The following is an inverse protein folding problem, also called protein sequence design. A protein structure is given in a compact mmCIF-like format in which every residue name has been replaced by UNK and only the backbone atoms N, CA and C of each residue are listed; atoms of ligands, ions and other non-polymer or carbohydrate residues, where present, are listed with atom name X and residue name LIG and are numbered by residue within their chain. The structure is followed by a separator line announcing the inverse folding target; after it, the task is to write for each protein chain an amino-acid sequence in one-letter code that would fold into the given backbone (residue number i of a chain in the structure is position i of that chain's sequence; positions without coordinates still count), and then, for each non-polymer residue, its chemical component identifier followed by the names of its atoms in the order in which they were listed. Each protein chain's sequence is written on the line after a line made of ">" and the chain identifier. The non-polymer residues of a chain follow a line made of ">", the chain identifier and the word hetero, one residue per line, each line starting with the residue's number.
data_IF_180749507449
#
_entry.id   IF_180749507449
#
_cell.length_a   1.000
_cell.length_b   1.000
_cell.length_c   1.000
_cell.angle_alpha   90.00
_cell.angle_beta   90.00
_cell.angle_gamma   90.00
#
_symmetry.space_group_name_H-M   'P 1'
#
loop_
_entity.id
_entity.type
_entity.pdbx_description
1 polymer ?
#
# COMPACT_ATOMS: atom_id res chain seq x y z
N UNK A 1 23.73 29.79 3.04
CA UNK A 1 23.57 29.15 4.04
C UNK A 1 22.20 28.44 4.50
N UNK A 2 21.16 29.31 3.96
CA UNK A 2 19.79 29.14 3.93
C UNK A 2 19.28 27.91 3.22
N UNK A 3 20.26 28.23 1.66
CA UNK A 3 20.00 26.70 0.62
C UNK A 3 20.43 25.66 1.26
N UNK A 4 21.28 25.47 1.83
CA UNK A 4 22.53 24.02 2.04
C UNK A 4 21.56 23.68 3.24
N UNK A 5 20.87 24.37 4.76
CA UNK A 5 20.13 23.70 5.54
C UNK A 5 19.06 23.17 4.74
N UNK A 6 17.92 24.17 4.04
CA UNK A 6 17.19 23.61 2.97
C UNK A 6 17.25 22.51 1.81
N UNK A 7 18.79 21.93 1.86
CA UNK A 7 18.82 21.08 1.11
C UNK A 7 19.57 19.87 2.00
N UNK A 8 19.91 19.98 2.95
CA UNK A 8 20.22 18.87 3.80
C UNK A 8 18.98 17.91 4.88
N UNK A 9 18.16 18.46 4.81
CA UNK A 9 16.63 18.89 5.10
C UNK A 9 15.89 18.17 4.48
N UNK A 10 15.66 18.21 3.17
CA UNK A 10 15.37 17.82 2.13
C UNK A 10 16.00 16.31 1.84
N UNK A 11 17.48 15.94 1.53
CA UNK A 11 18.24 15.06 1.70
C UNK A 11 17.36 13.77 2.58
N UNK A 12 17.55 14.37 4.24
CA UNK A 12 17.29 13.61 4.84
C UNK A 12 15.70 13.40 4.89
N UNK A 13 14.54 14.19 4.84
CA UNK A 13 13.64 13.86 4.42
C UNK A 13 13.49 12.41 3.34
N UNK A 14 13.96 12.60 2.55
CA UNK A 14 14.03 11.29 1.13
C UNK A 14 14.46 10.40 2.26
N UNK A 15 15.81 10.40 2.75
CA UNK A 15 16.38 9.24 3.19
C UNK A 15 15.27 8.38 3.93
N UNK A 16 14.51 9.27 5.06
CA UNK A 16 13.45 8.69 6.09
C UNK A 16 12.67 8.03 5.05
N UNK A 17 12.09 8.95 3.91
CA UNK A 17 11.02 8.37 3.19
C UNK A 17 11.41 6.94 2.52
N UNK A 18 12.40 6.86 2.19
CA UNK A 18 13.40 5.47 1.66
C UNK A 18 13.61 4.20 2.74
N UNK A 19 13.28 4.73 4.05
CA UNK A 19 13.71 3.98 4.94
C UNK A 19 12.53 3.41 5.24
N UNK A 20 11.34 4.13 5.35
CA UNK A 20 9.89 3.73 5.48
C UNK A 20 9.76 2.84 4.21
N UNK A 21 9.43 3.09 3.23
CA UNK A 21 9.19 2.31 1.71
C UNK A 21 9.86 1.23 1.85
N UNK A 22 10.79 0.97 2.16
CA UNK A 22 12.21 -0.13 2.67
C UNK A 22 11.02 -1.26 3.17
N UNK A 23 10.87 -0.96 4.52
CA UNK A 23 10.03 -1.38 5.51
C UNK A 23 8.89 -2.24 4.78
N UNK A 24 8.00 -0.91 4.45
CA UNK A 24 6.44 -0.85 3.62
C UNK A 24 6.61 -2.58 2.60
N UNK A 25 8.16 -2.27 1.58
CA UNK A 25 8.40 -3.31 0.39
C UNK A 25 8.72 -4.82 0.78
N UNK A 26 9.42 -4.81 1.72
CA UNK A 26 9.56 -5.56 2.59
C UNK A 26 8.40 -6.74 3.19
N UNK A 27 7.68 -5.78 3.95
CA UNK A 27 6.04 -6.75 4.53
C UNK A 27 5.44 -7.36 3.73
N UNK A 28 4.72 -6.31 2.53
CA UNK A 28 4.12 -6.89 1.58
C UNK A 28 4.39 -8.64 1.06
N UNK A 29 5.03 -8.85 0.75
CA UNK A 29 5.24 -11.04 0.74
C UNK A 29 4.27 -11.27 1.64
N UNK A 30 4.87 -10.98 3.25
CA UNK A 30 4.02 -11.48 4.35
C UNK A 30 2.83 -11.51 4.12
N UNK A 31 2.20 -10.37 3.65
CA UNK A 31 0.63 -9.75 3.92
C UNK A 31 0.17 -10.30 2.63
N UNK A 32 0.83 -10.48 1.56
CA UNK A 32 0.41 -11.52 0.60
C UNK A 32 0.46 -12.74 0.81
N UNK A 33 0.96 -13.76 1.14
CA UNK A 33 0.98 -14.80 1.83
C UNK A 33 -0.38 -14.76 2.99
N UNK A 34 -0.22 -14.27 4.04
CA UNK A 34 -1.18 -14.10 5.32
C UNK A 34 -2.73 -13.87 4.26
N UNK A 35 -2.95 -13.03 3.32
CA UNK A 35 -3.85 -13.13 2.75
C UNK A 35 -4.65 -13.76 2.07
N UNK A 36 -3.65 -14.36 1.40
CA UNK A 36 -4.20 -15.90 0.38
C UNK A 36 -4.63 -16.90 1.25
N UNK A 37 -3.62 -17.02 1.86
CA UNK A 37 -3.86 -18.77 2.76
C UNK A 37 -5.25 -18.40 3.66
N UNK A 38 -5.39 -16.80 4.11
CA UNK A 38 -6.48 -16.81 4.76
C UNK A 38 -7.89 -17.03 3.93
N UNK A 39 -7.64 -16.71 2.79
CA UNK A 39 -8.57 -16.27 2.12
C UNK A 39 -9.40 -17.89 1.51
N UNK A 40 -7.81 -18.64 1.64
CA UNK A 40 -8.17 -20.70 0.64
C UNK A 40 -8.90 -21.40 2.20
N UNK A 41 -8.65 -20.50 3.11
CA UNK A 41 -9.00 -20.95 4.26
C UNK A 41 -10.21 -21.38 4.25
N UNK A 42 -11.31 -19.68 4.37
CA UNK A 42 -12.27 -19.56 4.17
C UNK A 42 -12.95 -20.27 2.97
N UNK A 43 -12.54 -20.33 1.95
CA UNK A 43 -13.22 -20.57 0.82
C UNK A 43 -12.93 -22.26 1.15
N UNK A 44 -12.30 -22.89 1.86
CA UNK A 44 -12.26 -24.53 2.00
C UNK A 44 -13.27 -24.47 3.03
N UNK A 45 -13.59 -23.85 4.21
CA UNK A 45 -14.43 -23.91 5.01
C UNK A 45 -15.79 -23.70 4.69
N UNK A 46 -16.26 -23.31 3.38
CA UNK A 46 -17.71 -22.83 2.79
C UNK A 46 -18.11 -24.29 2.07
N UNK A 47 -17.09 -24.81 1.81
CA UNK A 47 -17.05 -26.25 1.04
C UNK A 47 -18.26 -26.98 1.45
N UNK A 48 -19.47 -27.60 0.80
CA UNK A 48 -20.30 -28.54 1.19
C UNK A 48 -19.43 -30.06 1.87
N UNK A 49 -19.65 -30.02 2.89
CA UNK A 49 -19.14 -31.53 3.84
C UNK A 49 -17.12 -30.67 4.67
N UNK A 50 -17.36 -29.75 4.72
CA UNK A 50 -15.98 -29.57 5.66
C UNK A 50 -16.79 -28.84 6.95
N UNK A 51 -15.81 -29.15 7.84
CA UNK A 51 -16.36 -29.06 9.44
C UNK A 51 -16.16 -27.19 9.56
N UNK A 52 -17.36 -26.50 10.24
CA UNK A 52 -17.38 -25.15 10.51
C UNK A 52 -17.45 -24.17 9.22
N UNK A 53 -17.21 -23.29 9.21
CA UNK A 53 -18.03 -21.55 8.73
C UNK A 53 -16.80 -21.10 8.39
N UNK A 54 -16.86 -20.03 7.74
CA UNK A 54 -15.52 -18.32 7.57
C UNK A 54 -15.51 -18.36 9.06
N UNK A 55 -16.88 -18.57 10.09
CA UNK A 55 -16.98 -17.84 11.51
C UNK A 55 -16.37 -18.60 12.55
N UNK A 56 -15.89 -19.87 12.21
CA UNK A 56 -15.54 -20.99 13.12
C UNK A 56 -14.39 -21.61 12.59
N UNK A 57 -13.69 -21.14 11.41
CA UNK A 57 -12.66 -21.75 11.06
C UNK A 57 -11.34 -21.79 11.83
N UNK A 58 -11.20 -20.82 13.09
CA UNK A 58 -10.30 -20.98 13.98
C UNK A 58 -10.48 -22.02 15.14
N UNK A 59 -11.92 -22.10 15.57
CA UNK A 59 -12.13 -22.98 16.51
C UNK A 59 -11.85 -24.93 16.09
N UNK A 60 -12.23 -25.02 14.18
CA UNK A 60 -11.94 -25.91 13.80
C UNK A 60 -10.60 -27.14 13.77
N UNK A 61 -10.02 -27.08 14.90
CA UNK A 61 -8.63 -27.36 14.96
C UNK A 61 -8.16 -28.83 13.98
N UNK A 62 -6.87 -28.60 13.59
CA UNK A 62 -6.69 -29.85 12.97
C UNK A 62 -7.63 -30.42 11.70
N UNK A 63 -8.55 -29.18 10.61
CA UNK A 63 -9.04 -29.52 9.38
C UNK A 63 -8.52 -28.74 8.65
N UNK A 64 -8.18 -29.05 7.50
CA UNK A 64 -7.68 -28.28 6.21
C UNK A 64 -7.90 -27.41 6.45
N UNK A 65 -8.79 -25.91 6.35
CA UNK A 65 -9.35 -25.10 6.63
C UNK A 65 -8.70 -24.15 7.79
N UNK A 66 -8.38 -24.96 8.87
CA UNK A 66 -8.14 -24.31 10.45
C UNK A 66 -6.29 -24.32 9.88
N UNK A 67 -5.99 -25.42 9.07
CA UNK A 67 -4.04 -25.42 8.74
C UNK A 67 -4.36 -23.81 7.63
N UNK A 68 -5.28 -23.64 6.93
CA UNK A 68 -4.59 -22.55 6.20
C UNK A 68 -5.38 -21.74 6.87
N UNK A 69 -6.11 -21.25 7.89
CA UNK A 69 -6.39 -19.88 8.25
C UNK A 69 -5.15 -19.61 9.43
N UNK A 70 -4.25 -20.60 10.09
CA UNK A 70 -2.86 -20.55 10.90
C UNK A 70 -2.34 -20.02 10.22
N UNK A 71 -1.93 -20.26 8.88
CA UNK A 71 -0.78 -19.81 8.08
C UNK A 71 -1.16 -18.37 7.30
N UNK A 72 -2.51 -18.38 7.60
CA UNK A 72 -3.03 -16.91 7.01
C UNK A 72 -3.03 -15.78 8.50
N UNK A 73 -3.17 -15.90 9.44
CA UNK A 73 -3.29 -15.37 10.35
C UNK A 73 -1.53 -15.01 11.05
N UNK A 74 -1.27 -16.09 10.85
CA UNK A 74 0.37 -15.51 11.56
C UNK A 74 1.18 -15.05 10.45
N UNK A 75 1.08 -15.20 8.52
CA UNK A 75 1.52 -13.78 7.83
C UNK A 75 0.87 -12.53 8.27
N UNK A 76 0.01 -12.37 7.99
CA UNK A 76 -0.94 -10.60 8.86
C UNK A 76 -0.06 -10.59 10.03
N UNK A 77 0.13 -11.36 11.37
CA UNK A 77 1.00 -11.12 12.72
C UNK A 77 2.40 -10.74 12.68
N UNK A 78 3.10 -11.60 11.70
CA UNK A 78 4.58 -11.30 11.84
C UNK A 78 5.00 -10.00 10.76
N UNK A 79 3.81 -9.07 9.94
CA UNK A 79 4.38 -8.26 9.08
C UNK A 79 4.74 -7.45 9.55
N UNK A 80 4.14 -6.96 10.81
CA UNK A 80 4.23 -5.30 12.08
C UNK A 80 5.72 -6.27 12.01
N UNK A 81 6.15 -6.94 12.88
CA UNK A 81 7.85 -7.11 13.26
C UNK A 81 8.69 -6.61 12.08
N UNK A 82 7.93 -7.35 10.91
CA UNK A 82 8.79 -7.51 9.65
C UNK A 82 8.85 -5.99 9.08
N UNK A 83 7.63 -5.23 9.61
CA UNK A 83 8.09 -3.26 8.94
C UNK A 83 9.18 -3.05 9.66
N UNK A 84 9.03 -3.03 10.77
CA UNK A 84 10.22 -2.66 12.01
C UNK A 84 11.66 -2.65 11.70
N UNK A 85 11.55 -4.05 11.70
CA UNK A 85 12.98 -4.94 11.12
C UNK A 85 13.61 -4.33 10.02
N UNK A 86 12.76 -4.24 8.87
CA UNK A 86 13.53 -3.75 7.87
C UNK A 86 13.19 -2.02 7.15
N UNK A 87 12.50 -1.30 8.10
CA UNK A 87 13.22 -0.16 8.82
C UNK A 87 14.64 -0.03 8.97
N UNK A 88 14.58 -0.87 10.12
CA UNK A 88 16.09 -0.86 11.13
C UNK A 88 17.59 -1.29 9.75
N UNK A 89 16.92 -2.22 9.06
CA UNK A 89 18.14 -2.65 8.38
C UNK A 89 18.43 -1.81 7.36
N UNK A 90 17.12 -0.57 6.63
CA UNK A 90 17.48 0.34 5.76
C UNK A 90 18.03 1.30 6.00
N UNK A 91 18.03 1.75 7.74
CA UNK A 91 19.04 2.58 8.30
C UNK A 91 20.33 1.91 8.32
N UNK A 92 20.65 1.31 9.05
CA UNK A 92 21.43 0.23 9.53
C UNK A 92 22.37 -0.79 9.21
N UNK A 93 21.66 -1.68 7.82
CA UNK A 93 21.95 -2.75 7.62
C UNK A 93 21.52 -3.85 8.40
N UNK A 94 22.37 -5.15 8.26
CA UNK A 94 22.49 -6.30 8.74
C UNK A 94 21.94 -6.04 10.37
N UNK A 95 23.10 -5.07 10.96
CA UNK A 95 23.39 -5.01 11.96
C UNK A 95 21.88 -4.38 13.27
N UNK A 96 21.28 -3.53 12.56
CA UNK A 96 20.22 -3.10 12.52
C UNK A 96 18.70 -4.07 12.61
N UNK A 97 18.45 -5.17 12.07
CA UNK A 97 17.28 -5.43 11.47
C UNK A 97 16.92 -6.67 12.91
N UNK A 98 17.75 -7.03 13.64
CA UNK A 98 17.20 -7.92 14.30
C UNK A 98 16.81 -7.09 15.86
N UNK A 99 17.37 -6.10 16.72
CA UNK A 99 17.06 -5.13 16.97
C UNK A 99 15.47 -4.18 16.96
N UNK A 100 15.59 -4.12 15.36
CA UNK A 100 14.17 -3.60 14.96
C UNK A 100 13.05 -4.35 15.25
N UNK A 101 13.36 -5.53 14.25
CA UNK A 101 12.44 -6.54 14.81
C UNK A 101 12.03 -7.00 15.88
N UNK A 102 12.74 -7.19 16.94
CA UNK A 102 12.60 -7.63 18.24
C UNK A 102 11.68 -6.46 19.15
N UNK A 103 12.30 -5.56 18.97
CA UNK A 103 11.53 -4.39 19.78
C UNK A 103 10.25 -3.28 18.67
N UNK A 104 9.79 -3.80 17.57
CA UNK A 104 8.70 -3.56 17.23
C UNK A 104 7.46 -5.09 17.86
N UNK A 105 8.73 -6.27 17.74
CA UNK A 105 7.36 -7.08 18.36
C UNK A 105 7.18 -7.35 19.70
N UNK A 106 7.40 -6.68 20.38
CA UNK A 106 7.55 -6.92 22.17
C UNK A 106 6.48 -5.88 22.66
N UNK A 107 6.02 -4.81 21.24
CA UNK A 107 5.05 -3.96 21.68
C UNK A 107 4.02 -4.34 21.24
N UNK A 108 3.88 -5.16 20.17
CA UNK A 108 2.62 -6.01 20.14
C UNK A 108 2.20 -7.08 20.93
N UNK A 109 3.02 -7.46 21.91
CA UNK A 109 2.46 -8.10 23.29
C UNK A 109 1.26 -7.37 24.40
N UNK A 110 0.43 -7.61 24.16
CA UNK A 110 -0.57 -6.86 25.02
C UNK A 110 0.10 -7.34 26.61
N UNK A 111 0.10 -8.40 26.79
CA UNK A 111 0.83 -8.61 28.21
C UNK A 111 1.60 -7.50 28.65
N UNK A 112 2.88 -7.52 27.64
CA UNK A 112 4.25 -6.08 27.78
C UNK A 112 3.76 -4.96 28.05
N UNK A 113 2.48 -4.26 27.15
CA UNK A 113 2.04 -3.30 27.30
C UNK A 113 1.00 -2.84 28.42
N UNK A 114 0.60 -4.10 29.15
CA UNK A 114 -0.09 -3.89 30.23
C UNK A 114 0.70 -3.67 31.14
N UNK A 115 1.30 -4.80 31.12
CA UNK A 115 2.83 -4.49 32.43
C UNK A 115 3.52 -3.42 32.56
N UNK A 116 4.02 -2.59 31.49
CA UNK A 116 4.32 -1.38 31.59
C UNK A 116 3.22 -0.67 32.16
N UNK A 117 2.40 -0.08 31.36
CA UNK A 117 1.37 0.52 31.79
C UNK A 117 0.97 0.67 33.26
N UNK A 118 0.93 -0.63 33.80
CA UNK A 118 1.07 -0.65 35.22
C UNK A 118 2.03 0.32 36.14
N UNK A 119 3.65 -0.03 35.64
CA UNK A 119 4.71 0.68 35.91
C UNK A 119 4.59 2.59 35.59
N UNK A 120 4.09 2.62 34.84
CA UNK A 120 4.16 4.06 34.39
C UNK A 120 2.99 5.13 35.15
N UNK A 121 1.76 3.66 35.54
CA UNK A 121 0.41 4.96 35.79
C UNK A 121 -0.66 5.01 34.77
N UNK A 122 -0.39 4.10 33.61
CA UNK A 122 -1.40 4.21 32.28
C UNK A 122 -2.12 2.89 32.23
N UNK A 123 -2.90 2.81 32.23
CA UNK A 123 -4.09 1.93 31.46
C UNK A 123 -4.39 1.61 30.05
N UNK A 124 -3.91 0.59 29.37
CA UNK A 124 -3.86 0.35 27.99
C UNK A 124 -4.02 -1.35 28.41
N UNK A 125 -5.75 -1.43 28.31
CA UNK A 125 -6.60 -2.50 28.42
C UNK A 125 -6.34 -2.92 27.17
N UNK A 126 -5.67 -4.22 26.67
CA UNK A 126 -5.38 -5.02 25.14
C UNK A 126 -4.93 -4.00 24.29
N UNK A 127 -4.41 -2.98 24.61
CA UNK A 127 -3.72 -2.28 23.81
C UNK A 127 -2.37 -2.41 23.55
N UNK A 128 -2.05 -2.46 22.05
CA UNK A 128 -0.62 -2.72 21.61
C UNK A 128 -0.56 -1.49 21.09
N UNK A 129 1.05 -1.64 20.35
CA UNK A 129 1.45 0.17 19.75
C UNK A 129 0.98 0.04 18.19
N UNK A 130 0.84 -0.99 17.71
CA UNK A 130 0.31 -1.17 16.22
C UNK A 130 1.04 -1.19 15.36
N UNK A 131 1.10 -0.47 14.37
CA UNK A 131 1.74 -0.26 13.35
C UNK A 131 3.26 1.21 13.67
N UNK A 132 2.31 1.87 14.34
CA UNK A 132 2.67 3.37 14.37
C UNK A 132 4.01 2.71 15.81
N UNK A 133 3.97 2.24 16.67
CA UNK A 133 4.64 1.01 17.32
C UNK A 133 6.16 1.17 16.52
N UNK A 134 5.72 0.04 15.49
CA UNK A 134 6.63 -0.81 14.52
C UNK A 134 7.19 0.35 13.55
N UNK A 135 6.91 1.27 13.48
CA UNK A 135 7.84 2.51 12.68
C UNK A 135 8.88 3.41 13.57
N UNK A 136 8.51 3.52 14.47
CA UNK A 136 9.07 4.25 15.28
C UNK A 136 10.32 3.31 16.20
N UNK A 137 9.82 2.18 16.37
CA UNK A 137 10.72 1.21 16.75
C UNK A 137 11.82 0.81 15.94
N UNK A 138 11.44 0.78 14.57
CA UNK A 138 12.28 0.54 13.50
C UNK A 138 13.12 1.55 13.20
N UNK A 139 12.78 3.03 13.51
CA UNK A 139 13.45 4.03 13.30
C UNK A 139 14.70 4.27 14.29
N UNK A 140 14.45 4.01 15.92
CA UNK A 140 14.96 4.26 16.51
C UNK A 140 16.33 3.10 16.40
N UNK A 141 15.66 1.57 16.43
CA UNK A 141 16.70 0.80 16.53
C UNK A 141 17.60 0.52 15.23
N UNK A 142 16.99 0.92 14.36
CA UNK A 142 18.10 1.37 13.00
C UNK A 142 19.05 2.71 13.30
N UNK A 143 18.75 3.88 13.67
CA UNK A 143 19.90 5.16 14.42
C UNK A 143 20.62 4.62 15.41
N UNK A 144 20.14 3.95 16.56
CA UNK A 144 20.83 3.83 17.06
C UNK A 144 21.90 2.43 16.90
N UNK A 145 21.59 1.52 16.09
CA UNK A 145 22.34 0.46 15.72
C UNK A 145 23.65 1.05 14.41
N UNK A 146 23.27 2.53 13.82
CA UNK A 146 24.14 3.17 13.04
C UNK A 146 25.01 4.00 13.74
N UNK A 147 24.32 4.70 15.13
CA UNK A 147 24.98 5.02 15.97
C UNK A 147 26.33 4.23 16.36
N UNK A 148 25.88 2.97 16.77
CA UNK A 148 26.71 2.28 17.19
C UNK A 148 28.02 1.64 15.94
N UNK A 149 27.96 1.71 14.72
CA UNK A 149 28.69 0.91 13.44
C UNK A 149 29.76 2.42 13.72
N UNK A 150 29.62 3.64 13.62
CA UNK A 150 30.23 4.29 13.74
C UNK A 150 31.57 4.42 14.85
N UNK A 151 31.06 3.57 16.03
CA UNK A 151 32.44 3.92 16.95
C UNK A 151 33.61 3.03 16.48
N UNK A 152 34.37 3.48 17.20
CA UNK A 152 36.18 3.45 17.08
C UNK A 152 36.82 2.05 17.54
N UNK A 153 36.58 0.86 17.55
CA UNK A 153 36.74 -0.40 18.66
C UNK A 153 38.02 -0.83 18.02
N UNK A 154 38.82 -1.86 19.02
CA UNK A 154 39.99 -2.10 18.32
C UNK A 154 39.14 -3.60 17.69
N UNK A 155 40.56 -4.18 16.77
CA UNK A 155 40.03 -5.32 16.06
C UNK A 155 39.62 -6.13 16.25
N UNK A 156 39.98 -6.65 17.99
CA UNK A 156 39.28 -8.07 18.05
C UNK A 156 38.11 -8.04 18.51
N UNK A 157 37.63 -6.62 18.55
CA UNK A 157 35.71 -6.14 18.92
C UNK A 157 35.26 -6.17 17.00
N UNK A 158 36.23 -5.46 16.12
CA UNK A 158 35.26 -5.10 15.45
C UNK A 158 34.60 -6.30 14.62
N UNK A 159 35.00 -7.83 14.47
CA UNK A 159 33.84 -8.84 14.05
C UNK A 159 32.76 -8.66 15.45
N UNK A 160 32.68 -8.92 15.99
CA UNK A 160 31.77 -8.61 16.79
C UNK A 160 30.89 -7.93 16.78
N UNK A 161 31.26 -6.80 16.51
CA UNK A 161 30.39 -5.77 16.12
C UNK A 161 29.02 -5.69 15.43
N UNK A 162 29.38 -5.77 14.31
CA UNK A 162 27.93 -6.00 13.95
C UNK A 162 27.31 -7.19 14.11
N UNK A 163 27.57 -8.27 14.80
CA UNK A 163 26.58 -9.70 15.16
C UNK A 163 26.47 -9.73 16.59
N UNK A 164 27.45 -9.29 17.38
CA UNK A 164 26.61 -9.50 18.99
C UNK A 164 26.68 -8.27 19.48
N UNK A 165 27.64 -7.11 19.81
CA UNK A 165 27.64 -6.08 20.33
C UNK A 165 26.42 -4.81 19.81
N UNK A 166 26.36 -4.84 18.44
CA UNK A 166 25.25 -3.53 18.16
C UNK A 166 23.80 -4.39 18.13
N UNK A 167 23.38 -5.42 17.38
CA UNK A 167 22.24 -6.21 18.13
C UNK A 167 22.16 -6.04 19.93
N UNK A 168 22.74 -6.41 20.64
CA UNK A 168 22.27 -6.57 21.83
C UNK A 168 21.79 -5.12 22.60
N UNK A 169 23.25 -4.54 22.67
CA UNK A 169 23.24 -3.45 22.68
C UNK A 169 22.26 -2.13 22.74
N UNK A 170 21.84 -2.38 21.15
CA UNK A 170 20.77 -1.84 20.73
C UNK A 170 19.48 -2.11 21.41
N UNK A 171 18.79 -3.15 21.42
CA UNK A 171 18.12 -3.66 22.38
C UNK A 171 18.01 -3.65 23.41
N UNK A 172 19.41 -3.50 24.38
CA UNK A 172 19.16 -3.48 25.97
C UNK A 172 18.99 -1.95 25.85
N UNK A 173 19.59 -1.08 25.04
CA UNK A 173 19.47 0.11 25.58
C UNK A 173 18.22 0.89 24.80
N UNK A 174 17.28 0.03 24.09
CA UNK A 174 15.87 0.75 23.78
C UNK A 174 14.84 -0.02 24.28
N UNK A 175 15.20 -1.44 24.91
CA UNK A 175 13.81 -1.79 25.53
C UNK A 175 13.00 -0.98 26.37
N UNK A 176 14.01 -0.30 27.55
CA UNK A 176 13.34 0.49 28.96
C UNK A 176 12.48 1.69 27.58
N UNK A 177 13.15 2.37 26.75
CA UNK A 177 12.69 3.53 26.04
C UNK A 177 11.22 3.37 25.14
N UNK A 178 11.36 1.82 24.47
CA UNK A 178 10.65 1.42 23.40
C UNK A 178 8.77 1.06 24.34
N UNK A 179 9.27 -0.03 25.19
CA UNK A 179 8.45 -0.51 26.52
C UNK A 179 8.05 0.03 27.42
N UNK A 180 8.68 0.91 28.10
CA UNK A 180 7.52 1.58 29.20
C UNK A 180 7.72 3.23 28.89
N UNK A 181 8.52 3.74 28.11
CA UNK A 181 8.69 5.50 27.56
C UNK A 181 7.89 5.23 26.38
N UNK A 182 7.48 4.10 25.32
CA UNK A 182 6.52 5.15 24.10
C UNK A 182 5.49 3.93 23.88
N UNK A 183 5.72 2.54 24.26
CA UNK A 183 5.09 1.66 24.07
C UNK A 183 3.41 1.79 24.36
N UNK A 184 3.02 2.31 25.60
CA UNK A 184 1.80 2.59 26.22
C UNK A 184 1.66 3.79 25.44
N UNK A 185 2.16 4.89 25.68
CA UNK A 185 1.86 6.15 24.69
C UNK A 185 0.89 6.21 23.32
N UNK A 186 1.93 4.97 22.83
CA UNK A 186 1.60 4.89 21.42
C UNK A 186 1.02 3.59 21.47
N UNK A 187 0.07 3.04 21.63
CA UNK A 187 -0.59 1.78 22.05
C UNK A 187 -2.08 2.72 22.50
N UNK A 188 -2.11 3.98 22.96
CA UNK A 188 -3.29 3.99 23.63
C UNK A 188 -3.74 5.55 22.55
N UNK A 189 -2.76 6.07 21.25
CA UNK A 189 -2.69 6.64 20.43
C UNK A 189 -3.32 5.79 19.40
N UNK A 190 -3.30 4.42 18.80
CA UNK A 190 -3.40 3.68 17.97
C UNK A 190 -4.79 3.41 18.38
N UNK A 191 -5.29 2.69 19.73
CA UNK A 191 -6.24 2.59 20.42
C UNK A 191 -7.62 3.71 19.86
N UNK A 192 -6.78 5.01 19.77
CA UNK A 192 -7.70 6.39 19.79
C UNK A 192 -8.05 6.55 18.41
N UNK A 193 -7.22 5.74 17.34
CA UNK A 193 -7.62 6.16 16.01
C UNK A 193 -8.05 4.74 15.74
N UNK A 194 -8.15 3.91 16.01
CA UNK A 194 -8.82 3.05 15.92
C UNK A 194 -10.28 2.86 16.29
N UNK A 195 -10.20 3.49 17.37
CA UNK A 195 -11.85 3.49 17.74
C UNK A 195 -12.40 5.22 16.57
N UNK A 196 -11.34 5.94 16.31
CA UNK A 196 -12.01 6.69 15.86
C UNK A 196 -12.34 6.66 14.23
N UNK A 197 -11.41 5.61 13.71
CA UNK A 197 -11.54 5.00 12.25
C UNK A 197 -13.00 3.75 12.30
N UNK A 198 -13.30 2.91 13.61
CA UNK A 198 -14.44 2.78 13.72
C UNK A 198 -15.63 3.62 13.84
N UNK A 199 -15.70 4.48 14.44
CA UNK A 199 -16.74 5.73 14.55
C UNK A 199 -16.76 6.08 13.27
N UNK A 200 -15.79 6.73 12.26
CA UNK A 200 -16.24 7.38 10.69
C UNK A 200 -17.28 6.12 9.86
N UNK A 201 -17.57 4.58 10.26
CA UNK A 201 -18.24 4.28 9.37
C UNK A 201 -19.91 4.51 9.54
N UNK A 202 -20.26 5.93 8.85
CA UNK A 202 -20.97 6.56 8.83
C UNK A 202 -21.46 7.59 8.19
N UNK A 203 -21.13 9.06 8.52
CA UNK A 203 -21.35 10.39 8.19
C UNK A 203 -19.83 10.73 6.89
N UNK A 204 -18.87 10.21 7.63
CA UNK A 204 -17.06 10.61 6.96
C UNK A 204 -16.57 9.48 6.12
N UNK A 205 -17.72 7.86 5.92
CA UNK A 205 -17.33 6.76 5.55
C UNK A 205 -17.02 7.42 3.95
N UNK A 206 -17.72 8.10 3.54
CA UNK A 206 -17.74 8.14 1.71
C UNK A 206 -16.30 9.35 1.56
N UNK A 207 -16.26 10.08 2.16
CA UNK A 207 -15.18 11.03 2.42
C UNK A 207 -13.50 9.97 2.18
N UNK A 208 -13.94 9.37 3.39
CA UNK A 208 -12.96 8.84 3.66
C UNK A 208 -12.44 6.98 2.92
N UNK A 209 -13.30 7.32 1.96
CA UNK A 209 -13.61 6.11 0.86
C UNK A 209 -13.08 6.72 -0.10
N UNK A 210 -13.65 7.80 -0.72
CA UNK A 210 -13.05 8.64 -1.78
C UNK A 210 -11.28 9.21 -1.89
N UNK A 211 -10.58 8.99 -0.27
CA UNK A 211 -9.69 9.63 -0.58
C UNK A 211 -8.63 8.00 -0.63
N UNK A 212 -9.05 7.30 -0.12
CA UNK A 212 -8.04 5.80 0.46
C UNK A 212 -8.52 5.66 -1.43
N UNK A 213 -9.11 5.06 -2.23
CA UNK A 213 -9.82 4.53 -3.08
C UNK A 213 -9.02 5.66 -4.52
N UNK A 214 -9.00 7.09 -4.02
CA UNK A 214 -8.56 7.72 -4.94
C UNK A 214 -6.68 7.99 -4.93
N UNK A 215 -6.27 7.74 -3.66
CA UNK A 215 -4.80 7.15 -3.55
C UNK A 215 -4.10 6.15 -4.30
N UNK A 216 -5.68 5.13 -4.49
CA UNK A 216 -5.11 3.90 -5.07
C UNK A 216 -4.23 4.04 -6.71
N UNK A 217 -4.88 4.86 -7.51
CA UNK A 217 -5.09 5.37 -8.57
C UNK A 217 -3.80 6.39 -9.11
N UNK A 218 -3.16 7.15 -7.99
CA UNK A 218 -2.35 8.42 -8.35
C UNK A 218 -1.47 8.02 -8.99
N UNK A 219 -0.61 7.11 -9.18
CA UNK A 219 0.58 6.62 -9.41
C UNK A 219 0.58 5.18 -9.95
N UNK A 220 -0.79 4.40 -9.78
CA UNK A 220 -0.92 2.83 -10.44
C UNK A 220 0.77 1.90 -9.80
N UNK A 221 0.84 2.22 -8.70
CA UNK A 221 1.71 1.52 -7.56
C UNK A 221 2.81 1.86 -7.24
N UNK A 222 2.64 3.03 -7.44
CA UNK A 222 4.07 4.10 -7.13
C UNK A 222 3.26 4.32 -5.19
N UNK A 223 4.30 5.23 -4.66
CA UNK A 223 4.05 5.41 -3.31
C UNK A 223 3.13 5.86 -2.39
N UNK A 224 2.08 6.51 -3.31
CA UNK A 224 0.91 7.19 -2.76
C UNK A 224 -0.71 6.30 -2.54
N UNK A 225 -0.38 5.29 -4.07
CA UNK A 225 -0.82 3.75 -3.55
C UNK A 225 -0.45 2.78 -2.86
N UNK A 226 1.02 3.17 -2.84
CA UNK A 226 1.38 2.29 -1.43
C UNK A 226 0.78 2.44 -0.30
N UNK A 227 1.34 3.90 0.20
CA UNK A 227 0.58 4.06 1.59
C UNK A 227 -0.67 3.99 1.70
N UNK A 228 -1.96 4.45 0.82
CA UNK A 228 -2.93 3.59 1.30
C UNK A 228 -3.23 2.24 0.98
N UNK A 229 -2.32 1.49 0.22
CA UNK A 229 -2.06 -0.12 0.41
C UNK A 229 -2.11 -0.40 2.08
N UNK A 230 -0.91 0.21 2.34
CA UNK A 230 -0.23 -0.19 4.20
C UNK A 230 -1.61 0.22 4.68
N UNK A 231 -1.99 1.92 4.32
CA UNK A 231 -3.11 1.94 5.80
C UNK A 231 -4.18 0.65 5.60
N UNK A 232 -5.00 0.38 4.93
CA UNK A 232 -5.70 -0.49 4.56
C UNK A 232 -5.61 -2.03 5.26
N UNK A 233 -4.28 -2.55 4.70
CA UNK A 233 -3.61 -3.33 5.58
C UNK A 233 -3.55 -3.67 6.79
N UNK A 234 -3.40 -2.77 7.20
CA UNK A 234 -2.55 -2.36 8.85
C UNK A 234 -3.86 -2.65 9.76
N UNK A 235 -4.58 -1.99 9.11
CA UNK A 235 -5.87 -2.02 9.62
C UNK A 235 -6.92 -3.46 9.85
N UNK A 236 -6.27 -4.17 8.50
CA UNK A 236 -6.79 -5.53 8.67
C UNK A 236 -6.56 -6.20 10.04
N UNK A 237 -5.20 -5.98 10.71
CA UNK A 237 -4.75 -6.57 12.16
C UNK A 237 -5.24 -6.15 13.15
N UNK A 238 -5.36 -5.01 13.09
CA UNK A 238 -7.10 -4.51 13.81
C UNK A 238 -8.12 -4.96 13.58
N UNK A 239 -9.06 -5.56 12.94
CA UNK A 239 -9.80 -6.05 12.29
C UNK A 239 -10.60 -4.86 12.05
N UNK A 240 -10.22 -3.57 11.53
CA UNK A 240 -10.86 -2.96 10.92
C UNK A 240 -10.82 -2.99 9.28
N UNK A 241 -11.67 -3.92 8.83
CA UNK A 241 -12.01 -4.34 7.12
C UNK A 241 -12.54 -3.22 6.48
N UNK A 242 -13.19 -2.12 6.89
CA UNK A 242 -14.28 -1.00 5.50
C UNK A 242 -12.98 -0.22 4.45
N UNK A 243 -11.86 0.02 5.15
CA UNK A 243 -10.70 0.59 4.61
C UNK A 243 -9.56 -0.40 3.66
N UNK A 244 -9.64 -1.44 3.73
CA UNK A 244 -9.01 -2.64 3.15
C UNK A 244 -10.06 -2.82 1.59
N UNK A 245 -11.45 -2.47 1.88
CA UNK A 245 -12.24 -2.81 0.52
C UNK A 245 -12.34 -1.65 -0.27
N UNK A 246 -12.15 -0.29 0.31
CA UNK A 246 -12.33 0.46 -0.58
C UNK A 246 -10.40 0.57 -1.50
N UNK A 247 -9.46 0.05 -0.37
CA UNK A 247 -8.27 0.14 -0.95
C UNK A 247 -8.36 -0.63 -2.18
N UNK A 248 -8.54 -1.92 -1.82
CA UNK A 248 -8.53 -2.90 -2.92
C UNK A 248 -9.71 -2.24 -4.49
N UNK A 249 -10.98 -2.08 -4.20
CA UNK A 249 -11.65 -1.75 -5.04
C UNK A 249 -11.11 -0.58 -6.06
N UNK A 250 -10.78 0.31 -5.31
CA UNK A 250 -10.03 1.46 -5.86
C UNK A 250 -8.92 1.21 -6.47
N UNK A 251 -7.80 0.48 -6.40
CA UNK A 251 -7.05 -0.25 -7.29
C UNK A 251 -7.13 -1.06 -8.16
N UNK A 252 -8.31 -2.05 -8.21
CA UNK A 252 -8.85 -2.73 -9.49
C UNK A 252 -9.67 -1.57 -10.16
N UNK A 253 -9.70 -0.54 -10.17
CA UNK A 253 -11.10 0.10 -11.30
C UNK A 253 -9.98 0.86 -11.90
N UNK A 254 -8.12 1.62 -12.08
CA UNK A 254 -8.06 1.91 -13.06
C UNK A 254 -7.60 1.29 -14.52
N UNK A 255 -6.90 -0.09 -14.02
CA UNK A 255 -7.06 -1.15 -15.56
C UNK A 255 -8.16 -1.37 -16.37
N UNK A 256 -9.32 -1.33 -15.37
CA UNK A 256 -10.84 -1.77 -15.66
C UNK A 256 -11.33 -0.72 -17.03
N UNK A 257 -10.88 0.48 -16.29
CA UNK A 257 -11.73 1.99 -16.94
C UNK A 257 -11.21 2.01 -18.34
N UNK A 258 -9.73 2.01 -17.99
CA UNK A 258 -9.07 2.21 -19.35
C UNK A 258 -9.36 1.31 -20.40
N UNK A 259 -9.04 0.06 -20.14
CA UNK A 259 -9.79 -1.02 -20.79
C UNK A 259 -10.93 -1.25 -21.67
N UNK A 260 -11.91 -0.67 -20.71
CA UNK A 260 -13.51 -0.09 -21.16
C UNK A 260 -13.15 0.86 -22.22
N UNK A 261 -12.81 1.92 -21.91
CA UNK A 261 -12.43 3.35 -22.74
C UNK A 261 -11.93 2.80 -23.92
N UNK A 262 -11.03 1.97 -23.56
CA UNK A 262 -10.46 1.32 -24.94
C UNK A 262 -11.46 0.72 -26.01
N UNK A 263 -11.90 -0.15 -25.09
CA UNK A 263 -12.90 -1.17 -26.09
C UNK A 263 -14.16 -0.18 -26.69
N UNK A 264 -14.68 0.93 -25.96
CA UNK A 264 -15.90 1.44 -26.58
C UNK A 264 -15.41 2.56 -27.43
N UNK A 265 -13.90 3.21 -27.41
CA UNK A 265 -13.57 4.00 -27.85
C UNK A 265 -12.19 4.05 -28.53
N UNK A 266 -11.85 2.97 -29.37
CA UNK A 266 -10.47 2.88 -29.82
C UNK A 266 -10.12 4.00 -30.53
N UNK A 267 -10.39 4.59 -31.53
CA UNK A 267 -10.24 6.08 -32.34
C UNK A 267 -9.15 7.07 -30.99
N UNK A 268 -9.67 6.73 -29.94
CA UNK A 268 -9.21 7.63 -29.10
C UNK A 268 -7.55 7.42 -28.72
N UNK A 269 -7.28 5.82 -29.03
CA UNK A 269 -6.17 5.53 -28.36
C UNK A 269 -5.11 4.65 -29.49
N UNK A 270 -3.87 4.96 -29.65
CA UNK A 270 -3.18 4.01 -30.55
C UNK A 270 -3.43 2.64 -30.87
N UNK A 271 -3.36 2.07 -31.94
CA UNK A 271 -3.88 0.69 -32.50
C UNK A 271 -3.35 -0.19 -31.40
N UNK A 272 -2.01 -0.23 -31.05
CA UNK A 272 -1.31 -1.56 -30.15
C UNK A 272 -1.80 -0.94 -29.01
N UNK A 273 -2.64 -0.06 -28.74
CA UNK A 273 -3.12 0.08 -27.04
C UNK A 273 -4.47 -1.23 -26.56
N UNK A 274 -5.00 -1.63 -27.88
CA UNK A 274 -5.88 -2.79 -27.25
C UNK A 274 -5.27 -3.88 -27.24
N UNK A 275 -4.17 -3.95 -27.55
CA UNK A 275 -3.36 -5.62 -26.78
C UNK A 275 -3.37 -5.42 -25.23
N UNK A 276 -2.70 -3.96 -24.77
CA UNK A 276 -2.88 -3.68 -23.29
C UNK A 276 -4.32 -3.64 -22.76
N UNK A 277 -5.40 -3.13 -23.46
CA UNK A 277 -6.32 -3.06 -22.82
C UNK A 277 -6.86 -4.82 -22.42
N UNK A 278 -6.50 -6.13 -23.82
CA UNK A 278 -6.99 -7.01 -23.31
C UNK A 278 -6.38 -7.56 -21.85
N UNK A 279 -4.88 -7.12 -22.03
CA UNK A 279 -4.50 -7.38 -20.72
C UNK A 279 -4.54 -7.15 -19.49
N UNK A 280 -4.93 -5.43 -19.27
CA UNK A 280 -5.42 -4.64 -18.32
C UNK A 280 -6.42 -5.24 -17.83
N UNK A 281 -7.52 -5.81 -18.26
CA UNK A 281 -8.56 -6.73 -17.98
C UNK A 281 -8.33 -7.77 -16.59
N UNK A 282 -7.64 -8.72 -17.09
CA UNK A 282 -6.91 -9.71 -15.92
C UNK A 282 -6.41 -9.36 -15.14
N UNK A 283 -5.44 -8.33 -15.59
CA UNK A 283 -4.25 -7.27 -13.98
C UNK A 283 -5.45 -6.64 -13.37
N UNK A 284 -6.78 -5.53 -13.83
CA UNK A 284 -7.45 -5.42 -12.60
C UNK A 284 -7.91 -6.32 -12.08
N UNK A 285 -8.85 -7.47 -12.28
CA UNK A 285 -9.27 -7.85 -11.86
C UNK A 285 -8.71 -8.89 -10.59
N UNK A 286 -7.13 -9.18 -10.95
CA UNK A 286 -6.21 -9.38 -9.68
C UNK A 286 -5.87 -8.34 -9.08
N UNK A 287 -6.42 -7.40 -9.05
CA UNK A 287 -5.99 -6.30 -8.16
C UNK A 287 -4.15 -5.92 -8.15
N UNK A 288 -4.45 -5.61 -9.75
CA UNK A 288 -3.01 -5.26 -10.63
C UNK A 288 -3.10 -4.46 -10.92
N UNK A 289 -3.26 -3.06 -10.24
CA UNK A 289 -3.06 -1.66 -10.64
C UNK A 289 -2.14 -0.94 -12.21
N UNK A 290 -1.05 -1.61 -12.12
CA UNK A 290 0.22 -1.71 -12.80
C UNK A 290 -0.13 -1.75 -14.29
N UNK A 291 -1.63 -2.32 -14.83
CA UNK A 291 -2.11 -2.46 -16.13
C UNK A 291 -2.54 -1.15 -16.29
N UNK A 292 -2.66 -0.34 -15.78
CA UNK A 292 -2.92 0.83 -16.16
C UNK A 292 -1.78 2.08 -16.70
N UNK A 293 -0.51 1.97 -16.50
CA UNK A 293 0.74 2.13 -16.91
C UNK A 293 0.61 2.58 -18.19
N UNK A 294 0.50 2.16 -19.13
CA UNK A 294 0.89 2.37 -20.41
C UNK A 294 -0.18 3.28 -20.94
N UNK A 295 -1.34 3.44 -20.49
CA UNK A 295 -2.46 4.40 -21.00
C UNK A 295 -1.52 5.56 -19.70
N UNK A 296 -1.05 5.78 -18.64
CA UNK A 296 -0.82 7.00 -17.89
C UNK A 296 0.49 7.57 -18.95
N UNK A 297 1.50 6.88 -19.23
CA UNK A 297 2.51 7.14 -19.62
C UNK A 297 2.35 7.98 -21.20
N UNK A 298 1.27 7.50 -21.75
CA UNK A 298 0.39 7.76 -23.19
C UNK A 298 -0.07 9.04 -22.86
N UNK A 299 -0.95 9.49 -21.62
CA UNK A 299 -1.40 10.76 -21.66
C UNK A 299 -1.75 10.61 -20.20
N UNK A 300 -0.82 11.51 -19.76
CA UNK A 300 -0.93 11.36 -17.77
C UNK A 300 -1.91 12.41 -17.48
N UNK A 301 -2.08 13.54 -18.05
CA UNK A 301 -2.86 14.45 -17.86
C UNK A 301 -4.41 14.28 -17.97
N UNK A 302 -5.04 13.14 -18.53
CA UNK A 302 -6.10 12.98 -19.29
C UNK A 302 -6.54 11.58 -17.82
N UNK A 303 -5.49 10.62 -18.13
CA UNK A 303 -5.91 9.21 -18.01
C UNK A 303 -5.66 9.08 -16.14
N UNK A 304 -4.79 10.11 -15.77
CA UNK A 304 -4.45 10.15 -13.78
C UNK A 304 -6.00 10.36 -13.20
N UNK A 305 -6.32 11.58 -13.85
CA UNK A 305 -7.54 12.28 -13.25
C UNK A 305 -8.67 11.32 -13.59
N UNK A 306 -8.65 10.94 -14.63
CA UNK A 306 -10.38 9.89 -15.06
C UNK A 306 -10.21 8.83 -13.82
N UNK A 307 -9.15 8.11 -13.90
CA UNK A 307 -8.43 7.11 -12.91
C UNK A 307 -8.89 7.35 -11.14
N UNK A 308 -8.20 8.46 -11.21
CA UNK A 308 -8.38 9.26 -9.72
C UNK A 308 -9.90 9.07 -9.49
N UNK A 309 -10.82 10.09 -10.60
CA UNK A 309 -12.20 10.03 -10.23
C UNK A 309 -13.07 8.72 -10.01
N UNK A 310 -12.54 7.76 -10.72
CA UNK A 310 -13.04 6.65 -10.98
C UNK A 310 -13.15 6.06 -9.88
N UNK A 311 -11.66 5.70 -9.24
CA UNK A 311 -11.10 5.00 -7.90
C UNK A 311 -11.57 5.49 -6.58
N UNK A 312 -11.77 6.74 -6.44
CA UNK A 312 -12.35 7.75 -5.29
C UNK A 312 -13.95 7.46 -5.49
N UNK A 313 -14.43 7.44 -6.32
CA UNK A 313 -16.28 7.07 -6.63
C UNK A 313 -16.48 5.57 -6.11
N UNK A 314 -15.65 4.84 -6.75
CA UNK A 314 -15.82 3.39 -6.71
C UNK A 314 -15.30 2.89 -4.40
N UNK A 315 -14.34 3.83 -4.14
CA UNK A 315 -14.35 3.42 -2.69
C UNK A 315 -14.88 4.36 -1.88
N UNK A 316 -15.21 5.45 -2.09
CA UNK A 316 -16.49 6.31 -1.22
C UNK A 316 -17.85 5.27 -1.40
N UNK A 317 -18.49 5.25 -2.76
CA UNK A 317 -19.54 4.12 -2.91
C UNK A 317 -19.42 2.65 -1.72
N UNK A 318 -17.98 1.93 -1.79
CA UNK A 318 -17.70 0.83 -0.68
C UNK A 318 -18.21 1.04 0.34
N UNK A 319 -17.69 1.86 0.98
CA UNK A 319 -17.96 2.68 2.41
C UNK A 319 -19.11 3.27 2.87
N UNK A 320 -19.76 3.89 1.76
CA UNK A 320 -21.11 3.84 2.15
C UNK A 320 -21.57 3.10 2.42
N UNK A 321 -21.39 2.02 1.57
CA UNK A 321 -22.29 0.89 1.58
C UNK A 321 -22.09 -0.12 2.36
N UNK A 322 -21.13 0.04 3.14
CA UNK A 322 -20.57 -0.87 4.44
C UNK A 322 -19.78 -2.05 3.50
N UNK A 323 -19.65 -2.17 2.89
CA UNK A 323 -18.48 -3.42 2.16
C UNK A 323 -16.88 -3.01 3.12
N UNK A 324 -17.03 -4.51 2.95
CA UNK A 324 -15.58 -5.08 3.94
C UNK A 324 -14.89 -6.04 3.60
N UNK A 325 -13.76 -5.95 3.19
CA UNK A 325 -12.57 -6.87 2.93
C UNK A 325 -11.64 -7.21 3.88
N UNK A 326 -11.84 -8.43 4.60
CA UNK A 326 -10.52 -9.18 5.31
C UNK A 326 -9.13 -9.75 4.78
N UNK A 327 -9.13 -9.74 3.49
CA UNK A 327 -8.15 -10.28 2.79
C UNK A 327 -7.48 -9.06 2.00
N UNK A 328 -6.33 -8.58 2.06
CA UNK A 328 -5.15 -7.44 1.91
C UNK A 328 -5.15 -7.73 0.54
N UNK A 329 -4.91 -9.13 -0.03
CA UNK A 329 -4.41 -9.25 -1.63
C UNK A 329 -5.67 -10.09 -2.28
N UNK A 330 -5.72 -10.32 -3.52
CA UNK A 330 -6.03 -11.52 -4.30
C UNK A 330 -7.55 -10.56 -5.11
N UNK A 331 -7.68 -9.65 -5.30
CA UNK A 331 -8.50 -9.05 -6.19
C UNK A 331 -10.08 -10.27 -6.39
N UNK A 332 -10.15 -10.72 -7.34
CA UNK A 332 -11.80 -10.85 -7.89
C UNK A 332 -11.84 -12.58 -7.35
N UNK A 333 -10.40 -12.94 -6.86
CA UNK A 333 -10.47 -14.33 -6.18
C UNK A 333 -10.49 -14.56 -4.96
N UNK A 334 -10.73 -13.62 -4.54
CA UNK A 334 -10.95 -13.04 -2.76
C UNK A 334 -12.24 -12.49 -2.59
N UNK A 335 -13.53 -12.49 -3.71
CA UNK A 335 -14.46 -11.60 -3.98
C UNK A 335 -15.50 -12.47 -3.03
N UNK A 336 -15.89 -13.58 -1.87
CA UNK A 336 -16.50 -14.05 -1.71
C UNK A 336 -16.28 -13.79 -0.01
N UNK A 337 -15.18 -13.17 0.71
CA UNK A 337 -14.72 -12.55 1.76
C UNK A 337 -15.21 -12.10 2.09
N UNK A 338 -15.45 -10.66 0.96
CA UNK A 338 -16.36 -9.93 1.34
C UNK A 338 -17.52 -9.49 1.57
N UNK A 339 -17.82 -8.88 2.54
CA UNK A 339 -19.49 -8.77 3.33
C UNK A 339 -20.37 -8.77 2.54
N UNK A 340 -20.55 -8.25 1.02
CA UNK A 340 -20.88 -8.75 0.33
C UNK A 340 -20.49 -8.56 -0.93
N UNK A 341 -20.43 -9.63 -1.48
CA UNK A 341 -19.59 -9.87 -2.60
C UNK A 341 -20.38 -9.17 -3.95
N UNK A 342 -21.56 -9.07 -3.83
CA UNK A 342 -22.06 -8.41 -5.10
C UNK A 342 -22.19 -6.36 -5.50
N UNK A 343 -21.92 -6.24 -3.87
CA UNK A 343 -22.12 -5.08 -3.19
C UNK A 343 -20.11 -4.46 -4.27
N UNK A 344 -19.46 -5.35 -3.67
CA UNK A 344 -18.08 -5.30 -4.27
C UNK A 344 -17.90 -5.31 -5.43
N UNK A 345 -18.53 -6.39 -6.27
CA UNK A 345 -18.30 -5.98 -7.50
C UNK A 345 -18.96 -4.95 -8.30
N UNK A 346 -20.26 -4.45 -8.10
CA UNK A 346 -21.02 -3.13 -7.99
C UNK A 346 -20.17 -2.22 -8.25
N UNK A 347 -19.61 -1.78 -6.90
CA UNK A 347 -18.59 -0.67 -6.43
C UNK A 347 -17.68 -0.74 -8.14
N UNK A 348 -17.11 -1.77 -7.97
CA UNK A 348 -15.63 -2.15 -8.76
C UNK A 348 -16.45 -1.35 -10.48
N UNK A 349 -17.63 -1.71 -10.56
CA UNK A 349 -18.20 -2.00 -11.81
C UNK A 349 -18.42 -0.26 -12.27
N UNK A 350 -19.03 0.27 -11.01
CA UNK A 350 -19.42 2.04 -11.37
C UNK A 350 -18.16 2.82 -11.10
N UNK A 351 -17.19 2.34 -10.54
CA UNK A 351 -15.40 2.90 -10.65
C UNK A 351 -15.38 2.96 -12.03
N UNK A 352 -15.03 1.64 -12.69
CA UNK A 352 -14.61 1.21 -14.06
C UNK A 352 -15.53 1.87 -14.93
N UNK A 353 -16.93 2.26 -14.95
CA UNK A 353 -17.67 3.03 -15.77
C UNK A 353 -17.13 4.72 -15.51
N UNK A 354 -17.01 5.41 -14.64
CA UNK A 354 -16.83 6.32 -14.48
C UNK A 354 -15.48 6.86 -15.03
N UNK A 355 -14.56 5.95 -14.48
CA UNK A 355 -12.98 6.25 -15.31
C UNK A 355 -13.32 5.71 -16.74
N UNK A 356 -13.71 4.97 -17.30
CA UNK A 356 -14.11 4.95 -19.26
C UNK A 356 -14.85 6.07 -19.27
N UNK A 357 -16.20 6.67 -18.77
CA UNK A 357 -16.89 7.34 -19.05
C UNK A 357 -15.98 8.94 -19.01
N UNK A 358 -15.06 9.04 -18.27
CA UNK A 358 -14.01 10.54 -18.30
C UNK A 358 -12.70 10.61 -18.75
N UNK A 359 -12.22 9.55 -18.90
CA UNK A 359 -11.53 9.28 -19.79
C UNK A 359 -11.90 9.38 -21.90
N UNK A 360 -13.04 8.94 -21.58
CA UNK A 360 -13.64 8.96 -23.12
C UNK A 360 -13.98 10.39 -23.45
N UNK A 361 -14.52 10.97 -22.69
CA UNK A 361 -14.80 12.42 -22.74
C UNK A 361 -13.43 13.45 -22.68
N UNK A 362 -13.04 13.22 -21.99
CA UNK A 362 -11.40 14.52 -22.25
C UNK A 362 -10.72 13.79 -22.54
N UNK A 363 -10.27 12.70 -23.53
CA UNK A 363 -9.52 12.43 -24.89
C UNK A 363 -9.84 12.61 -26.32
N UNK A 364 -9.07 13.66 -26.49
CA UNK A 364 -9.38 13.92 -28.09
C UNK A 364 -9.24 12.40 -28.92
N UNK A 365 -9.77 12.48 -30.11
CA UNK A 365 -8.91 11.60 -31.07
C UNK A 365 -7.45 11.31 -31.18
N UNK A 366 -7.07 9.94 -31.24
CA UNK A 366 -5.69 9.88 -31.49
C UNK A 366 -4.96 10.46 -32.61
N UNK A 367 -5.90 10.41 -33.86
CA UNK A 367 -5.32 11.32 -34.74
C UNK A 367 -5.14 12.26 -35.21
N UNK A 368 -6.14 12.76 -34.33
CA UNK A 368 -5.85 14.93 -34.47
C UNK A 368 -5.04 14.95 -33.27
N UNK A 369 -4.45 14.28 -31.87
CA UNK A 369 -3.50 14.94 -31.21
C UNK A 369 -2.50 14.28 -31.75
N UNK A 370 -2.04 13.79 -32.52
CA UNK A 370 -0.79 13.19 -33.20
C UNK A 370 -0.43 14.34 -33.93
N UNK A 371 -1.96 14.35 -34.94
CA UNK A 371 -1.38 15.37 -36.16
C UNK A 371 -1.26 17.05 -35.81
N UNK A 372 -1.52 17.15 -33.87
CA UNK A 372 -1.40 18.61 -33.60
C UNK A 372 -0.07 18.84 -33.18
N UNK A 373 0.72 17.79 -32.93
CA UNK A 373 1.58 17.71 -32.09
C UNK A 373 2.81 17.90 -32.77
N UNK A 374 2.95 18.03 -34.62
CA UNK A 374 3.78 18.20 -35.22
C UNK A 374 4.05 19.40 -35.61
N UNK A 375 5.32 19.76 -35.31
CA UNK A 375 5.40 21.30 -35.74
C UNK A 375 5.12 21.49 -37.17
N UNK A 376 4.23 22.44 -37.39
CA UNK A 376 3.83 22.68 -38.67
C UNK A 376 5.61 23.17 -39.51
N UNK A 377 5.82 21.72 -40.66
CA UNK A 377 6.57 22.01 -41.96
C UNK A 377 6.68 23.70 -42.62
N UNK A 378 7.18 24.75 -42.34
CA UNK A 378 7.38 26.23 -42.73
C UNK A 378 6.80 25.59 -43.99
N UNK A 379 5.57 26.04 -44.50
CA UNK A 379 5.25 26.43 -46.43
C UNK A 379 6.39 27.79 -46.58
N UNK A 380 7.78 27.11 -46.87
CA UNK A 380 8.21 28.62 -47.29
C UNK A 380 8.93 28.47 -48.24
N UNK A 381 9.39 27.05 -48.52
CA UNK A 381 10.01 26.62 -49.56
C UNK A 381 9.52 26.03 -51.63
N UNK A 382 8.37 27.25 -51.65
CA UNK A 382 7.69 27.40 -53.30
C UNK A 382 8.04 28.22 -53.63
N UNK A 383 8.63 29.06 -53.03
CA UNK A 383 8.79 30.45 -54.02
C UNK A 383 10.39 31.29 -54.18
N UNK A 384 11.00 30.15 -54.29
CA UNK A 384 13.08 30.78 -54.82
C UNK A 384 13.19 29.58 -55.52
N UNK A 385 12.48 29.38 -57.09
CA UNK A 385 12.95 28.77 -58.66
C UNK A 385 12.40 29.85 -59.38
N UNK A 386 12.75 31.22 -59.46
CA UNK A 386 12.65 32.16 -60.63
C UNK A 386 13.12 33.59 -60.96
N UNK A 387 14.37 33.27 -61.46
CA UNK A 387 14.83 34.77 -61.68
C UNK A 387 16.35 34.21 -60.94
N UNK A 388 17.92 34.14 -61.65
CA UNK A 388 17.97 34.23 -63.28
C UNK A 388 19.57 34.78 -63.26
N UNK A 389 20.36 33.70 -64.34
CA UNK A 389 21.64 34.56 -64.38
C UNK A 389 21.71 34.09 -66.39
N UNK A 390 21.64 35.33 -66.84
CA UNK A 390 22.11 35.21 -68.28
C UNK A 390 23.82 36.63 -68.06
N UNK A 391 24.36 36.68 -68.89
CA UNK A 391 25.70 37.24 -69.09
C UNK A 391 26.72 36.92 -68.50
N UNK A 392 27.23 36.33 -68.40
CA UNK A 392 28.56 36.55 -69.73
C UNK A 392 29.12 35.18 -70.42
#
# INVERSE_FOLDING_TARGET
>A
MENDVESRLRAHLLSVKEDLMTGVSFMIPFVTIGGIFLALAFMVAELPGTAGSTETVFEETGSLAWYLAQIGDLGLTIMIPVLGGYIAYAVADKPGLAPGFILSWVIQQEAVIEAAGLVIGFEADGAVAGFLGAIVAGLLAGYVARWMKGWSVPSVVSQMMPILVIPVFTTLLLAPVVILGLGVPIAIVDDALTSALEGMQGSNALLLGAILGGMMAVDMGGPINKVAYVFGTVLVADQIFAPMAAVMIGGMVPPLGLALSNFIAPQKYAAEMYENAKAAVPLGLAFITEGAIPYAAADPLRVIPSAVLGSATAGAAALWLGVTMPAPHGGIFVVFLSSSALLFLACIALGTIVTATVATLIKPDYHERVAGAEPAKSATDASQTNAGQTND
#
